data_IF_805161916452
#
_entry.id   IF_805161916452
#
_cell.length_a   1.000
_cell.length_b   1.000
_cell.length_c   1.000
_cell.angle_alpha   90.00
_cell.angle_beta   90.00
_cell.angle_gamma   90.00
#
_symmetry.space_group_name_H-M   'P 1'
#
loop_
_entity.id
_entity.type
_entity.pdbx_description
1 polymer ?
#
# COMPACT_ATOMS: atom_id res chain seq x y z
N UNK A 1 22.80 26.58 -4.06
CA UNK A 1 21.16 26.02 -4.19
C UNK A 1 20.80 25.31 -2.82
N UNK A 2 19.66 25.21 -2.29
CA UNK A 2 19.03 25.66 -0.79
C UNK A 2 19.08 23.61 -0.12
N UNK A 3 19.60 23.85 0.82
CA UNK A 3 19.28 22.53 1.32
C UNK A 3 17.79 21.91 1.91
N UNK A 4 17.11 23.30 2.10
CA UNK A 4 15.47 22.33 2.06
C UNK A 4 15.36 22.19 0.16
N UNK A 5 15.51 22.14 -0.60
CA UNK A 5 15.17 21.56 -1.68
C UNK A 5 15.93 20.08 -1.67
N UNK A 6 17.04 20.09 -1.11
CA UNK A 6 17.67 18.97 -1.41
C UNK A 6 16.84 17.63 -0.78
N UNK A 7 16.66 18.47 0.57
CA UNK A 7 15.77 17.73 1.62
C UNK A 7 13.88 16.76 1.00
N UNK A 8 13.77 18.22 0.62
CA UNK A 8 12.30 17.96 -0.30
C UNK A 8 12.79 16.35 -1.41
N UNK A 9 13.42 17.01 -1.91
CA UNK A 9 13.82 15.96 -3.26
C UNK A 9 13.89 14.54 -2.05
N UNK A 10 15.00 13.92 -1.63
CA UNK A 10 15.30 13.10 -0.50
C UNK A 10 14.14 12.60 -0.10
N UNK A 11 13.00 13.31 0.35
CA UNK A 11 11.82 13.22 1.21
C UNK A 11 10.89 12.38 -0.04
N UNK A 12 10.59 13.02 -1.00
CA UNK A 12 9.83 12.57 -2.60
C UNK A 12 10.51 11.45 -2.55
N UNK A 13 11.69 11.17 -2.70
CA UNK A 13 12.68 9.89 -3.20
C UNK A 13 12.22 8.89 -2.39
N UNK A 14 11.80 9.17 -1.03
CA UNK A 14 11.81 8.20 -0.06
C UNK A 14 10.52 7.82 0.30
N UNK A 15 9.69 8.71 -0.22
CA UNK A 15 8.31 8.26 -0.13
C UNK A 15 7.84 8.07 -1.72
N UNK A 16 8.38 7.81 -2.60
CA UNK A 16 8.49 7.09 -3.81
C UNK A 16 8.56 6.07 -3.68
N UNK A 17 10.32 5.22 -3.41
CA UNK A 17 10.66 4.09 -2.65
C UNK A 17 9.79 3.52 -2.04
N UNK A 18 9.14 3.96 -0.97
CA UNK A 18 8.64 3.42 0.05
C UNK A 18 7.16 2.67 -0.12
N UNK A 19 6.87 4.09 -1.05
CA UNK A 19 5.09 3.49 -1.94
C UNK A 19 5.10 2.28 -2.41
N UNK A 20 6.41 2.14 -3.41
CA UNK A 20 6.62 0.85 -4.19
C UNK A 20 6.81 -0.87 -3.23
N UNK A 21 7.74 -0.29 -2.39
CA UNK A 21 7.48 -1.28 -1.11
C UNK A 21 6.23 -1.49 -0.19
N UNK A 22 5.64 -0.41 0.08
CA UNK A 22 4.28 -0.56 0.56
C UNK A 22 3.18 -1.34 -0.07
N UNK A 23 3.61 -1.31 -1.64
CA UNK A 23 2.48 -1.85 -2.59
C UNK A 23 2.86 -3.13 -2.53
N UNK A 24 3.75 -3.03 -2.74
CA UNK A 24 4.66 -4.96 -2.99
C UNK A 24 4.12 -5.49 -1.86
N UNK A 25 4.60 -4.97 -0.84
CA UNK A 25 4.19 -5.96 0.26
C UNK A 25 2.88 -6.41 0.49
N UNK A 26 2.13 -5.00 0.36
CA UNK A 26 0.64 -5.09 0.23
C UNK A 26 -0.07 -6.59 -0.52
N UNK A 27 0.61 -6.39 -1.43
CA UNK A 27 0.05 -7.50 -2.75
C UNK A 27 0.40 -8.72 -2.46
N UNK A 28 1.92 -9.20 -1.80
CA UNK A 28 2.19 -10.19 -1.31
C UNK A 28 1.20 -10.90 0.05
N UNK A 29 1.05 -9.73 0.88
CA UNK A 29 -0.19 -10.29 1.93
C UNK A 29 -1.36 -10.57 1.64
N UNK A 30 -1.86 -9.92 0.24
CA UNK A 30 -3.08 -10.67 -0.14
C UNK A 30 -2.87 -11.34 -1.05
N UNK A 31 -2.12 -11.49 -1.60
CA UNK A 31 -1.68 -13.35 -2.13
C UNK A 31 -1.50 -14.35 -1.39
N UNK A 32 -1.03 -13.88 0.53
CA UNK A 32 -0.73 -15.48 0.63
C UNK A 32 -2.47 -15.52 1.77
N UNK A 33 -2.92 -14.49 1.68
CA UNK A 33 -4.42 -14.37 2.29
C UNK A 33 -5.59 -14.97 1.15
N UNK A 34 -5.18 -15.18 0.16
CA UNK A 34 -6.38 -15.32 -0.71
C UNK A 34 -5.77 -16.98 -1.16
N UNK A 35 -4.33 -17.40 -0.94
CA UNK A 35 -4.08 -18.55 -0.72
C UNK A 35 -4.41 -19.35 0.42
N UNK A 36 -4.71 -18.98 1.53
CA UNK A 36 -5.07 -19.57 2.69
C UNK A 36 -6.58 -19.24 2.62
N UNK A 37 -7.15 -18.53 2.50
CA UNK A 37 -8.46 -18.98 2.13
C UNK A 37 -8.72 -19.72 1.26
N UNK A 38 -8.39 -20.55 0.29
CA UNK A 38 -8.75 -21.25 -0.25
C UNK A 38 -8.68 -22.47 -0.15
N UNK A 39 -7.11 -22.52 0.13
CA UNK A 39 -6.50 -23.62 0.73
C UNK A 39 -6.16 -23.91 2.54
N UNK A 40 -6.14 -22.95 3.25
CA UNK A 40 -6.00 -23.01 4.48
C UNK A 40 -7.31 -23.80 5.18
N UNK A 41 -6.52 -23.84 6.44
CA UNK A 41 -7.82 -24.76 7.74
C UNK A 41 -9.38 -24.38 7.34
N UNK A 42 -9.99 -24.93 7.45
CA UNK A 42 -11.68 -24.69 7.37
C UNK A 42 -11.95 -24.14 8.53
N UNK A 43 -11.52 -24.03 9.93
CA UNK A 43 -11.88 -23.16 10.95
C UNK A 43 -11.08 -21.58 10.98
N UNK A 44 -10.31 -21.23 9.62
CA UNK A 44 -9.74 -20.15 9.36
C UNK A 44 -10.23 -19.26 8.24
N UNK A 45 -10.69 -20.04 7.78
CA UNK A 45 -11.24 -19.84 6.54
C UNK A 45 -12.60 -18.51 6.48
N UNK A 46 -13.08 -18.58 7.45
CA UNK A 46 -13.89 -17.25 7.61
C UNK A 46 -13.05 -16.05 8.43
N UNK A 47 -12.27 -16.09 9.15
CA UNK A 47 -11.72 -14.99 9.72
C UNK A 47 -10.52 -14.74 8.19
N UNK A 48 -9.97 -15.21 7.40
CA UNK A 48 -9.70 -14.90 6.65
C UNK A 48 -10.20 -14.13 5.32
N UNK A 49 -11.55 -14.85 5.50
CA UNK A 49 -12.53 -13.79 4.33
C UNK A 49 -12.81 -12.79 5.21
N UNK A 50 -13.16 -12.48 6.14
CA UNK A 50 -13.40 -11.09 7.09
C UNK A 50 -11.57 -10.32 7.24
N UNK A 51 -11.04 -10.65 7.06
CA UNK A 51 -9.71 -9.99 6.60
C UNK A 51 -9.37 -9.41 5.41
N UNK A 52 -9.74 -10.13 4.65
CA UNK A 52 -9.47 -9.99 2.56
C UNK A 52 -9.91 -8.37 3.00
N UNK A 53 -11.62 -8.65 3.05
CA UNK A 53 -12.06 -7.70 2.87
C UNK A 53 -11.77 -6.03 3.55
N UNK A 54 -11.37 -6.13 4.63
CA UNK A 54 -10.19 -4.97 5.84
C UNK A 54 -9.03 -4.56 4.78
N UNK A 55 -8.29 -5.58 4.56
CA UNK A 55 -7.23 -5.35 3.61
C UNK A 55 -7.42 -4.90 1.97
N UNK A 56 -8.50 -5.35 1.62
CA UNK A 56 -8.88 -4.68 0.59
C UNK A 56 -9.49 -2.76 0.58
N UNK A 57 -9.88 -2.66 1.55
CA UNK A 57 -10.34 -1.08 2.27
C UNK A 57 -8.94 -0.70 2.65
N UNK A 58 -8.01 -1.24 2.99
CA UNK A 58 -7.16 -0.57 3.34
C UNK A 58 -6.20 0.20 2.35
N UNK A 59 -5.96 -1.30 1.44
CA UNK A 59 -5.64 -0.16 0.26
C UNK A 59 -6.13 0.07 -0.83
N UNK A 60 -7.42 0.08 -0.85
CA UNK A 60 -7.74 1.64 -1.44
C UNK A 60 -7.65 3.12 -0.68
N UNK A 61 -7.33 3.24 0.27
CA UNK A 61 -7.14 3.88 1.10
C UNK A 61 -5.60 4.59 0.49
N UNK A 62 -4.89 3.70 0.86
CA UNK A 62 -3.72 4.14 0.74
C UNK A 62 -3.08 4.50 -0.88
N UNK A 63 -4.15 3.51 -2.05
CA UNK A 63 -3.84 3.95 -3.14
C UNK A 63 -4.79 5.41 -3.20
N UNK A 64 -5.78 5.80 -2.56
CA UNK A 64 -6.22 7.34 -2.62
C UNK A 64 -5.45 8.42 -2.56
N UNK A 65 -4.90 7.80 -0.89
CA UNK A 65 -3.74 8.84 -0.52
C UNK A 65 -2.63 9.26 -1.51
N UNK A 66 -2.35 8.24 -2.05
CA UNK A 66 -0.95 8.23 -3.05
C UNK A 66 -1.38 9.14 -4.77
N UNK A 67 -2.69 8.85 -4.75
CA UNK A 67 -3.44 9.71 -6.02
C UNK A 67 -3.35 11.25 -5.53
N UNK A 68 -4.33 11.49 -4.50
CA UNK A 68 -4.02 13.12 -3.76
C UNK A 68 -2.95 13.48 -3.82
N UNK A 69 -1.60 12.90 -3.45
CA UNK A 69 -0.47 13.39 -3.48
C UNK A 69 0.40 13.68 -4.69
N UNK A 70 -0.24 12.88 -5.22
CA UNK A 70 0.41 12.53 -6.82
C UNK A 70 -0.25 13.81 -7.63
N UNK A 71 -1.62 13.95 -7.56
CA UNK A 71 -2.47 15.63 -7.97
C UNK A 71 -1.55 16.78 -7.40
N UNK A 72 -0.89 16.69 -6.03
CA UNK A 72 -0.77 18.18 -5.42
C UNK A 72 0.71 18.31 -5.73
N UNK A 73 1.45 17.07 -6.53
CA UNK A 73 3.06 17.54 -6.68
C UNK A 73 2.58 17.58 -7.82
N UNK A 74 1.87 17.15 -8.84
CA UNK A 74 1.86 17.14 -10.71
C UNK A 74 1.50 18.93 -10.63
N UNK A 75 0.06 19.39 -9.61
CA UNK A 75 0.14 20.75 -10.21
C UNK A 75 0.46 21.81 -9.84
N UNK A 76 2.07 21.62 -10.10
CA UNK A 76 2.94 22.75 -10.09
C UNK A 76 3.97 22.98 -11.34
#
# INVERSE_FOLDING_TARGET
MNLFNSAKKLFEAFFSGFSGLLVSVFGLALLVTVIMSVWGPQHKREEFKGFMVWAIILFFIALSAKVILAFVSGNK
#
